data_IF_720199505922
#
_entry.id   IF_720199505922
#
_cell.length_a   1.000
_cell.length_b   1.000
_cell.length_c   1.000
_cell.angle_alpha   90.00
_cell.angle_beta   90.00
_cell.angle_gamma   90.00
#
_symmetry.space_group_name_H-M   'P 1'
#
loop_
_entity.id
_entity.type
_entity.pdbx_description
1 polymer ?
#
# COMPACT_ATOMS: atom_id res chain seq x y z
N UNK A 1 -9.88 -18.84 -1.54
CA UNK A 1 -9.48 -19.47 -3.50
C UNK A 1 -9.37 -20.61 -3.73
N UNK A 2 -9.82 -21.07 -4.70
CA UNK A 2 -9.75 -22.59 -4.97
C UNK A 2 -8.42 -22.35 -6.06
N UNK A 3 -7.24 -23.74 -5.52
CA UNK A 3 -5.98 -23.63 -6.25
C UNK A 3 -4.95 -22.45 -6.32
N UNK A 4 -4.68 -22.33 -4.79
CA UNK A 4 -3.83 -21.14 -4.36
C UNK A 4 -2.42 -21.60 -4.34
N UNK A 5 -2.20 -22.82 -4.21
CA UNK A 5 -1.40 -23.54 -4.08
C UNK A 5 -0.84 -23.90 -5.14
N UNK A 6 0.14 -24.09 -6.14
CA UNK A 6 0.93 -25.42 -6.96
C UNK A 6 0.91 -26.50 -5.92
N UNK A 7 0.35 -27.59 -6.56
CA UNK A 7 0.61 -28.99 -6.07
C UNK A 7 2.11 -29.46 -6.02
N UNK A 8 2.26 -30.11 -4.88
CA UNK A 8 3.58 -30.51 -4.97
C UNK A 8 3.29 -32.21 -5.55
N UNK A 9 4.35 -32.56 -6.59
CA UNK A 9 4.37 -33.52 -7.20
C UNK A 9 4.87 -34.54 -6.74
N UNK A 10 4.62 -35.43 -6.12
CA UNK A 10 5.72 -36.24 -4.85
C UNK A 10 6.05 -37.32 -5.85
N UNK A 11 5.57 -37.75 -7.23
CA UNK A 11 5.93 -38.99 -7.89
C UNK A 11 7.14 -38.04 -8.57
N UNK A 12 7.76 -36.71 -8.96
CA UNK A 12 8.50 -36.20 -9.81
C UNK A 12 10.13 -36.06 -8.79
N UNK A 13 11.04 -35.46 -9.29
CA UNK A 13 12.54 -35.32 -9.22
C UNK A 13 12.41 -34.57 -7.99
N UNK A 14 12.96 -34.91 -6.98
CA UNK A 14 13.21 -33.82 -5.90
C UNK A 14 13.12 -32.38 -5.92
N UNK A 15 13.99 -32.30 -7.49
CA UNK A 15 14.26 -30.72 -7.42
C UNK A 15 13.04 -30.17 -7.98
N UNK A 16 12.07 -30.88 -8.49
CA UNK A 16 11.01 -30.02 -8.68
C UNK A 16 10.33 -29.84 -8.04
N UNK A 17 10.24 -30.71 -6.49
CA UNK A 17 9.59 -30.72 -5.49
C UNK A 17 10.19 -29.36 -4.94
N UNK A 18 11.03 -28.97 -4.86
CA UNK A 18 11.95 -28.23 -4.17
C UNK A 18 11.77 -26.92 -5.17
N UNK A 19 11.27 -26.82 -6.25
CA UNK A 19 11.04 -25.68 -7.19
C UNK A 19 9.91 -25.41 -6.69
N UNK A 20 8.44 -26.15 -6.17
CA UNK A 20 7.62 -25.65 -6.16
C UNK A 20 7.10 -25.26 -4.38
N UNK A 21 8.05 -26.07 -4.01
CA UNK A 21 7.66 -25.22 -2.77
C UNK A 21 8.36 -23.61 -2.96
N UNK A 22 9.47 -23.18 -3.19
CA UNK A 22 10.05 -22.33 -3.03
C UNK A 22 8.86 -20.84 -3.83
N UNK A 23 8.49 -21.38 -4.99
CA UNK A 23 7.24 -20.51 -5.44
C UNK A 23 6.00 -20.58 -4.72
N UNK A 24 5.33 -22.11 -3.87
CA UNK A 24 4.72 -21.67 -3.17
C UNK A 24 4.77 -20.39 -2.08
N UNK A 25 5.84 -20.63 -1.45
CA UNK A 25 6.69 -19.76 -0.07
C UNK A 25 6.76 -18.20 -0.98
N UNK A 26 7.15 -17.97 -1.98
CA UNK A 26 7.26 -16.92 -2.67
C UNK A 26 5.93 -15.79 -2.71
N UNK A 27 4.87 -16.76 -3.17
CA UNK A 27 3.26 -16.28 -3.29
C UNK A 27 2.81 -15.77 -2.08
N UNK A 28 3.06 -16.89 -0.72
CA UNK A 28 2.99 -16.44 0.79
C UNK A 28 3.39 -15.13 1.16
N UNK A 29 4.42 -14.91 0.83
CA UNK A 29 5.23 -13.58 1.34
C UNK A 29 5.03 -12.81 1.01
N UNK A 30 4.25 -12.33 -0.65
CA UNK A 30 3.95 -11.38 -1.29
C UNK A 30 2.49 -11.24 -0.92
N UNK A 31 1.77 -11.87 -0.67
CA UNK A 31 0.77 -12.09 -0.26
C UNK A 31 0.26 -11.53 1.18
N UNK A 32 1.55 -11.91 2.19
CA UNK A 32 1.81 -11.64 3.40
C UNK A 32 1.57 -9.88 4.02
N UNK A 33 1.86 -9.39 2.95
CA UNK A 33 2.42 -7.89 3.50
C UNK A 33 0.78 -7.27 2.78
N UNK A 34 0.05 -7.74 2.38
CA UNK A 34 -1.06 -6.83 1.77
C UNK A 34 -2.26 -7.39 2.24
N UNK A 35 -3.33 -6.40 2.44
CA UNK A 35 -4.77 -6.74 2.56
C UNK A 35 -5.80 -5.97 2.17
N UNK A 36 -6.43 -6.59 0.78
CA UNK A 36 -7.18 -5.29 0.33
C UNK A 36 -8.63 -5.93 0.49
N UNK A 37 -9.80 -5.32 0.92
CA UNK A 37 -11.19 -4.74 0.69
C UNK A 37 -11.62 -3.87 -0.66
N UNK A 38 -12.56 -4.41 -1.42
CA UNK A 38 -13.26 -3.55 -2.27
C UNK A 38 -14.83 -3.73 -2.30
N UNK A 39 -15.48 -2.94 -2.13
CA UNK A 39 -16.79 -2.95 -2.06
C UNK A 39 -17.46 -2.66 -3.73
N UNK A 40 -18.24 -2.87 -4.13
CA UNK A 40 -19.27 -3.23 -5.07
C UNK A 40 -19.19 -1.80 -6.11
N UNK A 41 -19.56 -0.34 -4.89
CA UNK A 41 -18.94 0.90 -5.47
C UNK A 41 -18.02 1.24 -5.96
N UNK A 42 -16.92 0.32 -5.94
CA UNK A 42 -15.29 0.75 -6.01
C UNK A 42 -14.43 1.10 -4.61
N UNK A 43 -15.54 1.47 -3.79
CA UNK A 43 -14.34 2.13 -2.35
C UNK A 43 -13.74 0.63 -2.22
N UNK A 44 -12.51 1.39 -1.65
CA UNK A 44 -11.20 0.25 -0.95
C UNK A 44 -10.57 0.66 0.07
N UNK A 45 -10.08 -0.76 0.93
CA UNK A 45 -9.40 -0.64 2.55
C UNK A 45 -8.29 -1.46 1.80
N UNK A 46 -6.82 -0.81 1.96
CA UNK A 46 -5.92 -1.47 1.16
C UNK A 46 -5.00 -1.58 2.91
N UNK A 47 -4.57 -2.44 3.29
CA UNK A 47 -3.53 -2.80 4.65
C UNK A 47 -2.28 -3.42 4.63
N UNK A 48 -1.29 -2.39 4.61
CA UNK A 48 -0.04 -3.54 4.61
C UNK A 48 1.14 -2.65 3.67
N UNK A 49 1.50 -3.18 2.90
CA UNK A 49 2.59 -2.99 1.82
C UNK A 49 1.60 -2.45 0.52
N UNK A 50 1.30 -0.39 0.38
CA UNK A 50 0.90 -0.25 -0.44
C UNK A 50 1.47 0.11 -1.81
N UNK A 51 2.98 -0.58 -2.00
CA UNK A 51 3.88 -0.25 -3.08
C UNK A 51 4.19 1.21 -3.09
N UNK A 52 5.58 1.61 -3.59
CA UNK A 52 6.51 2.81 -3.55
C UNK A 52 6.90 3.52 -2.21
N UNK A 53 7.24 2.48 -1.06
CA UNK A 53 7.96 2.60 -0.03
C UNK A 53 6.29 3.01 1.04
N UNK A 54 4.81 2.92 0.53
CA UNK A 54 4.03 2.91 1.72
C UNK A 54 3.78 1.77 2.18
N UNK A 55 3.72 2.03 3.59
CA UNK A 55 3.10 1.14 4.59
C UNK A 55 2.40 1.35 5.48
N UNK A 56 1.45 0.72 5.50
CA UNK A 56 -0.21 1.34 5.92
C UNK A 56 -1.20 1.04 6.00
N UNK A 57 -2.39 1.85 6.00
CA UNK A 57 -3.71 1.24 5.97
C UNK A 57 -4.02 2.79 5.07
N UNK A 58 -4.58 2.53 3.64
CA UNK A 58 -5.02 3.39 2.77
C UNK A 58 -7.19 3.02 2.58
N UNK A 59 -7.79 4.34 2.83
CA UNK A 59 -8.89 4.06 2.42
C UNK A 59 -9.85 4.85 1.49
N UNK A 60 -9.75 4.94 0.46
CA UNK A 60 -9.93 5.37 -0.91
C UNK A 60 -11.69 5.06 -1.39
N UNK A 61 -12.23 6.32 -1.53
CA UNK A 61 -13.72 5.87 -2.54
C UNK A 61 -13.11 5.77 -4.12
N UNK A 62 -14.24 4.99 -4.78
CA UNK A 62 -14.11 4.83 -5.97
C UNK A 62 -13.34 6.42 -6.77
N UNK A 63 -13.66 7.24 -6.63
CA UNK A 63 -12.71 8.36 -7.14
C UNK A 63 -11.42 8.77 -6.52
N UNK A 64 -10.58 7.87 -5.83
CA UNK A 64 -9.85 8.33 -5.19
C UNK A 64 -9.93 9.49 -4.11
N UNK A 65 -10.98 9.78 -3.76
CA UNK A 65 -11.02 10.72 -1.98
C UNK A 65 -10.80 9.98 -1.06
N UNK A 66 -10.29 10.35 0.32
CA UNK A 66 -10.12 9.64 1.39
C UNK A 66 -8.67 9.67 1.97
N UNK A 67 -8.01 8.47 2.52
CA UNK A 67 -7.04 8.75 3.31
C UNK A 67 -6.11 8.04 3.33
N UNK A 68 -4.99 8.13 3.46
CA UNK A 68 -3.68 6.89 4.33
C UNK A 68 -3.18 7.46 4.97
N UNK A 69 -3.32 6.06 6.02
CA UNK A 69 -2.62 6.60 7.38
C UNK A 69 -1.13 5.41 7.73
N UNK A 70 -0.29 5.84 7.64
CA UNK A 70 0.83 4.98 7.79
C UNK A 70 2.24 5.96 7.84
N UNK A 71 3.42 4.84 7.69
CA UNK A 71 4.65 4.73 6.98
C UNK A 71 4.65 5.18 5.41
N UNK A 72 5.06 6.58 4.75
CA UNK A 72 5.25 7.19 3.55
C UNK A 72 6.61 7.14 3.13
N UNK A 73 6.63 7.80 1.93
CA UNK A 73 8.06 7.69 1.67
C UNK A 73 9.33 8.31 2.92
N UNK A 74 10.54 7.69 2.79
CA UNK A 74 11.66 8.51 3.43
C UNK A 74 11.32 7.98 4.71
N UNK A 75 10.93 7.09 5.10
CA UNK A 75 10.46 6.70 6.16
C UNK A 75 9.75 7.69 7.39
N UNK A 76 8.91 8.52 6.94
CA UNK A 76 8.03 9.39 7.24
C UNK A 76 6.56 9.05 7.82
N UNK A 77 6.16 9.31 8.87
CA UNK A 77 4.87 9.03 9.88
C UNK A 77 3.95 9.96 9.72
N UNK A 78 2.54 9.64 8.77
CA UNK A 78 1.80 10.77 8.94
C UNK A 78 0.47 9.80 8.31
N UNK A 79 -0.99 10.55 8.84
CA UNK A 79 -1.89 10.60 7.51
C UNK A 79 -1.99 11.47 6.59
N UNK A 80 -2.16 11.55 5.14
CA UNK A 80 -2.36 11.83 3.87
C UNK A 80 -3.67 11.78 3.58
N UNK A 81 -4.09 12.70 3.11
CA UNK A 81 -5.60 13.25 2.86
C UNK A 81 -6.03 13.31 1.47
N UNK A 82 -6.68 12.66 0.75
CA UNK A 82 -7.05 13.04 -0.93
C UNK A 82 -7.59 13.00 -1.20
N UNK A 83 -7.80 13.80 -2.24
CA UNK A 83 -8.91 14.57 -2.68
C UNK A 83 -9.28 14.32 -4.73
N UNK A 84 -9.88 13.23 -4.72
CA UNK A 84 -9.65 12.73 -6.38
C UNK A 84 -8.05 12.23 -7.16
N UNK A 85 -7.60 12.00 -6.44
CA UNK A 85 -6.45 11.05 -6.08
C UNK A 85 -5.17 11.93 -5.77
N UNK A 86 -5.71 13.59 -5.38
CA UNK A 86 -4.82 14.67 -4.98
C UNK A 86 -4.67 14.54 -3.81
N UNK A 87 -3.05 14.65 -3.13
CA UNK A 87 -3.03 14.49 -1.69
C UNK A 87 -2.87 16.30 -1.71
N UNK A 88 -3.92 16.04 -0.93
CA UNK A 88 -4.22 17.55 -0.33
C UNK A 88 -4.37 18.11 1.39
N UNK A 89 -3.97 16.97 2.31
CA UNK A 89 -3.36 17.28 3.11
C UNK A 89 -2.52 16.18 3.83
N UNK A 90 -1.61 16.99 4.95
CA UNK A 90 -1.02 16.31 6.10
C UNK A 90 -0.89 16.55 7.07
N UNK A 91 -1.18 15.01 8.08
CA UNK A 91 -0.91 15.32 9.60
C UNK A 91 0.40 14.53 9.59
N UNK A 92 1.19 14.88 10.19
CA UNK A 92 2.56 14.04 10.34
C UNK A 92 3.91 14.85 9.88
N UNK A 93 4.97 13.80 9.71
CA UNK A 93 6.19 14.37 9.37
C UNK A 93 6.12 15.01 8.09
N UNK A 94 7.15 16.45 7.82
CA UNK A 94 7.12 16.55 5.95
C UNK A 94 8.20 15.45 5.33
N UNK A 95 7.67 15.29 3.91
CA UNK A 95 8.79 14.52 3.49
C UNK A 95 10.05 15.12 3.04
N UNK A 96 10.47 16.69 2.96
CA UNK A 96 11.62 17.20 2.75
C UNK A 96 12.54 16.95 4.20
N UNK A 97 12.13 17.63 5.30
CA UNK A 97 13.05 17.87 6.40
C UNK A 97 12.45 16.96 7.55
N UNK A 98 10.89 16.24 7.56
CA UNK A 98 10.50 15.57 8.73
C UNK A 98 10.43 16.11 10.03
N UNK A 99 9.83 17.66 9.66
CA UNK A 99 8.98 18.37 11.17
C UNK A 99 7.80 17.98 10.84
N UNK A 100 7.45 17.94 12.52
CA UNK A 100 5.91 17.64 12.61
C UNK A 100 5.02 18.66 12.33
N UNK A 101 4.01 18.49 11.70
CA UNK A 101 2.98 19.36 11.80
C UNK A 101 1.52 19.26 10.71
N UNK A 102 0.83 19.98 10.27
CA UNK A 102 -0.71 19.41 10.11
C UNK A 102 0.05 21.07 8.50
N UNK A 103 0.00 20.82 6.87
CA UNK A 103 -0.76 20.76 6.17
C UNK A 103 -1.66 20.89 5.78
N UNK A 104 -2.21 22.16 4.41
CA UNK A 104 -3.20 22.05 3.74
C UNK A 104 -2.83 22.52 2.89
N UNK A 105 -2.97 22.17 1.32
CA UNK A 105 -2.63 22.66 0.21
C UNK A 105 -4.69 23.58 -0.52
N UNK A 106 -3.66 24.30 -1.18
CA UNK A 106 -5.01 24.72 -1.72
C UNK A 106 -5.92 23.76 -2.80
N UNK A 107 -6.80 23.97 -3.17
CA UNK A 107 -7.90 23.03 -4.41
C UNK A 107 -6.94 23.38 -5.39
N UNK A 108 -6.86 21.99 -5.57
CA UNK A 108 -5.73 21.29 -6.66
C UNK A 108 -4.32 21.59 -6.83
N UNK A 109 -3.65 21.77 -5.53
CA UNK A 109 -2.32 21.43 -5.13
C UNK A 109 -2.02 20.29 -4.78
N UNK A 110 -0.62 19.61 -4.80
CA UNK A 110 -0.26 18.46 -4.05
C UNK A 110 0.42 19.31 -2.81
N UNK A 111 -0.27 18.80 -1.73
CA UNK A 111 0.25 19.03 -0.22
C UNK A 111 1.93 18.12 -0.24
N UNK A 112 1.85 16.97 -0.94
CA UNK A 112 4.08 16.65 -0.66
C UNK A 112 4.52 17.24 -1.44
N UNK A 113 3.89 17.77 -2.68
CA UNK A 113 4.72 18.47 -3.31
C UNK A 113 5.42 19.75 -3.11
N UNK A 114 4.32 20.66 -2.41
CA UNK A 114 4.60 21.86 -1.58
C UNK A 114 5.35 21.13 -0.76
N UNK A 115 5.48 20.31 -0.33
CA UNK A 115 6.73 20.09 1.26
C UNK A 115 8.18 19.24 0.42
N UNK A 116 8.23 19.37 -0.70
CA UNK A 116 9.35 18.99 -0.96
C UNK A 116 9.24 17.44 -1.67
N UNK A 117 8.17 16.93 -1.71
CA UNK A 117 8.44 15.10 -1.68
C UNK A 117 7.91 15.19 -3.36
#
# INVERSE_FOLDING_TARGET
MPNRFNRIISTGSTAAAFNTINQNFAQLDAEAVKKQFKDANGNSMISGNLGEELFGTSLLDSEGTGMFMGLYRANRFGTVYYFKGTPVGLDGMAPDDGRIGSWRAKPGQNVITLLGG
#
